data_IF_080982842653
#
_entry.id   IF_080982842653
#
_cell.length_a   1.000
_cell.length_b   1.000
_cell.length_c   1.000
_cell.angle_alpha   90.00
_cell.angle_beta   90.00
_cell.angle_gamma   90.00
#
_symmetry.space_group_name_H-M   'P 1'
#
loop_
_entity.id
_entity.type
_entity.pdbx_description
1 polymer ?
#
# COMPACT_ATOMS: atom_id res chain seq x y z
N UNK A 1 -21.46 -4.11 -15.76
CA UNK A 1 -20.42 -2.69 -14.93
C UNK A 1 -20.18 -3.26 -13.67
N UNK A 2 -18.85 -3.64 -12.85
CA UNK A 2 -18.57 -4.39 -12.20
C UNK A 2 -18.96 -3.84 -10.77
N UNK A 3 -19.26 -4.44 -9.51
CA UNK A 3 -19.51 -4.12 -8.00
C UNK A 3 -18.12 -4.28 -7.76
N UNK A 4 -17.86 -3.20 -6.45
CA UNK A 4 -17.17 -3.29 -5.62
C UNK A 4 -17.62 -2.89 -4.26
N UNK A 5 -17.66 -3.73 -3.34
CA UNK A 5 -18.41 -3.67 -1.95
C UNK A 5 -17.06 -3.13 -1.22
N UNK A 6 -17.42 -1.64 -0.58
CA UNK A 6 -16.64 -0.68 0.23
C UNK A 6 -16.97 -1.24 1.54
N UNK A 7 -16.50 -1.47 1.99
CA UNK A 7 -16.17 -1.85 3.93
C UNK A 7 -17.58 -0.59 4.63
N UNK A 8 -17.01 0.82 3.85
CA UNK A 8 -17.78 1.88 4.64
C UNK A 8 -19.13 2.31 3.83
N UNK A 9 -19.32 1.83 2.55
CA UNK A 9 -20.07 2.59 1.96
C UNK A 9 -21.37 1.04 1.07
N UNK A 10 -20.98 -0.12 1.30
CA UNK A 10 -21.40 -1.14 1.08
C UNK A 10 -21.10 -0.88 -0.81
N UNK A 11 -22.26 -2.00 -1.60
CA UNK A 11 -21.74 -2.22 -2.50
C UNK A 11 -22.29 -0.96 -3.49
N UNK A 12 -21.12 -0.54 -4.57
CA UNK A 12 -20.82 -0.08 -5.49
C UNK A 12 -20.84 0.02 -6.82
N UNK A 13 -20.88 1.28 -7.66
CA UNK A 13 -20.15 0.66 -9.05
C UNK A 13 -18.34 1.39 -9.03
N UNK A 14 -17.89 -0.19 -9.91
CA UNK A 14 -16.56 0.30 -9.61
C UNK A 14 -16.09 1.32 -10.44
N UNK A 15 -16.80 1.87 -10.90
CA UNK A 15 -16.18 3.07 -11.41
C UNK A 15 -16.03 4.46 -10.21
N UNK A 16 -16.66 3.99 -9.32
CA UNK A 16 -16.65 5.54 -8.28
C UNK A 16 -15.34 5.37 -7.60
N UNK A 17 -14.45 3.77 -8.06
CA UNK A 17 -13.20 3.58 -6.85
C UNK A 17 -11.71 4.34 -8.19
N UNK A 18 -10.65 4.55 -7.50
CA UNK A 18 -9.46 5.08 -8.22
C UNK A 18 -8.64 3.83 -7.59
N UNK A 19 -7.79 2.71 -8.14
CA UNK A 19 -7.10 2.15 -7.98
C UNK A 19 -5.24 2.47 -7.73
N UNK A 20 -5.33 2.16 -6.29
CA UNK A 20 -3.74 2.83 -5.38
C UNK A 20 -2.73 1.86 -5.73
N UNK A 21 -2.71 0.74 -6.58
CA UNK A 21 -1.37 0.09 -6.66
C UNK A 21 -2.15 -1.47 -5.96
N UNK A 22 -0.72 -2.40 -6.00
CA UNK A 22 -0.62 -3.43 -5.06
C UNK A 22 -0.42 -2.91 -3.56
N UNK A 23 -0.43 -3.81 -2.44
CA UNK A 23 -0.41 -3.25 -1.31
C UNK A 23 1.12 -4.30 -1.11
N UNK A 24 2.46 -3.47 -0.83
CA UNK A 24 3.45 -3.89 -0.54
C UNK A 24 4.11 -3.79 0.98
N UNK A 25 4.66 -4.27 1.68
CA UNK A 25 6.01 -4.26 2.60
C UNK A 25 6.36 -3.65 2.00
N UNK A 26 6.98 -2.24 2.76
CA UNK A 26 8.14 -0.91 2.86
C UNK A 26 9.14 -1.46 3.15
N UNK A 27 10.37 -1.98 2.82
CA UNK A 27 11.69 -1.62 3.15
C UNK A 27 12.06 -0.90 4.30
N UNK A 28 12.58 -0.86 4.92
CA UNK A 28 13.10 -0.01 5.94
C UNK A 28 14.16 0.88 5.71
N UNK A 29 13.45 2.11 5.75
CA UNK A 29 13.92 2.93 4.48
C UNK A 29 15.37 3.82 5.31
N UNK A 30 16.09 3.11 6.34
CA UNK A 30 17.28 3.62 6.87
C UNK A 30 18.15 2.47 6.83
N UNK A 31 17.79 1.45 6.24
CA UNK A 31 18.84 -0.29 6.52
C UNK A 31 18.93 -0.79 5.29
N UNK A 32 17.71 -0.30 4.19
CA UNK A 32 17.61 -1.35 2.88
C UNK A 32 18.64 -0.32 2.04
N UNK A 33 18.90 -1.36 1.03
CA UNK A 33 20.19 -0.83 -0.04
C UNK A 33 19.19 -0.16 -1.19
N UNK A 34 20.20 0.97 -1.76
CA UNK A 34 18.97 1.59 -2.78
C UNK A 34 18.97 0.48 -3.93
N UNK A 35 18.75 -1.00 -3.96
CA UNK A 35 18.18 -1.64 -4.80
C UNK A 35 16.91 -2.09 -4.48
N UNK A 36 17.22 -2.53 -3.22
CA UNK A 36 16.05 -2.92 -2.44
C UNK A 36 14.44 -1.72 -2.49
N UNK A 37 15.30 -0.73 -1.93
CA UNK A 37 14.79 0.85 -2.36
C UNK A 37 13.98 0.88 -3.64
N UNK A 38 14.65 0.23 -4.75
CA UNK A 38 14.01 0.70 -6.24
C UNK A 38 13.08 -0.14 -6.51
N UNK A 39 13.51 -1.73 -6.01
CA UNK A 39 12.46 -2.70 -6.32
C UNK A 39 11.71 -2.65 -5.81
N UNK A 40 11.30 -1.61 -4.36
CA UNK A 40 9.66 -1.59 -3.42
C UNK A 40 9.15 -0.35 -4.40
N UNK A 41 9.97 0.93 -5.30
CA UNK A 41 9.47 2.00 -5.79
C UNK A 41 8.88 1.99 -7.06
N UNK A 42 9.45 0.68 -7.76
CA UNK A 42 9.44 1.26 -9.29
C UNK A 42 9.00 -0.07 -9.80
N UNK A 43 9.22 -1.50 -9.50
CA UNK A 43 8.96 -2.76 -9.71
C UNK A 43 7.98 -3.47 -9.23
N UNK A 44 7.07 -4.04 -9.86
CA UNK A 44 5.44 -4.84 -9.59
C UNK A 44 6.22 -6.21 -9.95
N UNK A 45 5.48 -7.31 -9.57
CA UNK A 45 5.17 -8.78 -9.89
C UNK A 45 4.12 -8.80 -11.06
N UNK A 46 4.68 -9.18 -12.54
CA UNK A 46 3.29 -9.38 -13.57
C UNK A 46 2.52 -10.60 -13.12
N UNK A 47 2.53 -11.43 -12.40
CA UNK A 47 2.26 -12.76 -12.31
C UNK A 47 0.25 -12.71 -11.97
N UNK A 48 0.42 -13.90 -12.95
CA UNK A 48 -1.53 -13.99 -12.21
C UNK A 48 -1.67 -14.49 -11.23
N UNK A 49 -2.27 -13.63 -10.32
CA UNK A 49 -2.67 -14.40 -8.88
C UNK A 49 -3.43 -13.55 -8.37
N UNK A 50 -4.03 -14.26 -6.88
CA UNK A 50 -4.53 -12.78 -6.41
C UNK A 50 -3.71 -12.05 -5.40
N UNK A 51 -4.22 -10.76 -5.37
CA UNK A 51 -3.06 -8.95 -5.23
C UNK A 51 -3.94 -8.71 -4.37
N UNK A 52 -3.49 -8.32 -3.60
CA UNK A 52 -3.42 -7.30 -2.53
C UNK A 52 -3.82 -5.94 -3.33
N UNK A 53 -4.69 -5.04 -3.17
CA UNK A 53 -4.72 -3.65 -3.71
C UNK A 53 -5.24 -2.75 -2.54
N UNK A 54 -4.98 -1.47 -3.04
CA UNK A 54 -5.64 0.26 -2.61
C UNK A 54 -6.79 0.40 -3.07
N UNK A 55 -7.94 0.49 -2.91
CA UNK A 55 -8.81 1.13 -3.32
C UNK A 55 -8.90 2.47 -2.74
N UNK A 56 -9.43 3.58 -3.17
CA UNK A 56 -10.18 4.51 -2.94
C UNK A 56 -11.69 4.93 -3.30
N UNK A 57 -11.97 5.22 -2.51
CA UNK A 57 -13.78 5.40 -2.77
C UNK A 57 -13.78 7.15 -3.06
N UNK A 58 -13.80 7.46 -4.16
CA UNK A 58 -13.25 9.47 -4.25
C UNK A 58 -14.78 9.88 -3.67
N UNK A 59 -15.94 9.26 -4.00
CA UNK A 59 -16.81 10.65 -3.40
C UNK A 59 -16.73 10.47 -1.70
N UNK A 60 -16.35 9.22 -0.50
CA UNK A 60 -15.81 9.49 0.55
C UNK A 60 -14.73 9.94 1.34
N UNK A 61 -13.89 9.76 0.01
CA UNK A 61 -12.72 10.02 0.74
C UNK A 61 -12.03 8.68 1.37
N UNK A 62 -12.53 7.85 1.11
CA UNK A 62 -12.17 6.11 2.27
C UNK A 62 -11.13 5.63 1.33
N UNK A 63 -10.19 4.97 2.09
CA UNK A 63 -8.90 4.07 1.91
C UNK A 63 -9.43 2.15 2.11
N UNK A 64 -9.27 1.74 1.10
CA UNK A 64 -9.93 0.00 1.83
C UNK A 64 -8.85 -0.59 0.63
N UNK A 65 -8.58 -2.18 1.37
CA UNK A 65 -7.89 -3.23 0.10
C UNK A 65 -9.10 -3.71 -0.11
N UNK A 66 -8.72 -4.39 -1.64
CA UNK A 66 -9.32 -5.39 -2.29
C UNK A 66 -8.66 -6.61 -2.39
N UNK A 67 -8.51 -7.61 -2.47
CA UNK A 67 -8.36 -9.21 -2.70
C UNK A 67 -8.72 -9.40 -4.24
N UNK A 68 -8.05 -9.32 -5.36
CA UNK A 68 -8.71 -9.37 -6.86
C UNK A 68 -7.99 -10.68 -7.27
N UNK A 69 -8.56 -11.28 -7.81
CA UNK A 69 -7.59 -12.19 -9.30
C UNK A 69 -7.58 -11.58 -10.33
N UNK A 70 -6.08 -11.47 -10.61
CA UNK A 70 -5.98 -10.12 -11.79
C UNK A 70 -6.25 -10.71 -13.42
N UNK A 71 -6.10 -12.09 -13.32
CA UNK A 71 -7.04 -12.58 -14.40
C UNK A 71 -8.41 -12.52 -14.64
N UNK A 72 -9.25 -12.67 -14.16
CA UNK A 72 -10.56 -12.68 -13.79
C UNK A 72 -11.18 -11.40 -13.52
N UNK A 73 -10.55 -10.63 -12.97
CA UNK A 73 -11.12 -9.27 -12.15
C UNK A 73 -11.85 -9.26 -11.43
N UNK A 74 -12.05 -10.87 -11.09
CA UNK A 74 -12.89 -11.36 -10.06
C UNK A 74 -12.10 -10.45 -8.15
N UNK A 75 -13.34 -9.57 -7.50
CA UNK A 75 -13.10 -9.19 -6.29
C UNK A 75 -13.54 -10.24 -5.46
N UNK A 76 -12.51 -10.71 -4.35
CA UNK A 76 -12.71 -11.72 -3.53
C UNK A 76 -13.27 -11.40 -2.33
N UNK A 77 -12.41 -10.35 -1.96
CA UNK A 77 -12.43 -9.70 -0.46
C UNK A 77 -12.31 -8.33 -0.83
N UNK A 78 -12.92 -7.09 -0.03
CA UNK A 78 -12.78 -6.05 0.83
C UNK A 78 -12.40 -5.99 2.05
N UNK A 79 -11.64 -5.40 3.03
CA UNK A 79 -11.70 -4.68 4.33
C UNK A 79 -10.90 -4.05 4.08
N UNK A 80 -11.69 -3.14 5.94
CA UNK A 80 -10.96 -1.73 6.59
C UNK A 80 -8.95 -1.99 6.51
N UNK A 81 -8.30 -1.23 6.29
CA UNK A 81 -6.74 -1.56 6.13
C UNK A 81 -6.41 -1.66 7.62
N UNK A 82 -7.05 -1.62 8.80
CA UNK A 82 -6.73 -1.61 10.31
C UNK A 82 -6.94 -3.70 10.33
N UNK A 83 -7.41 -4.21 9.44
CA UNK A 83 -7.51 -5.57 9.29
C UNK A 83 -5.78 -5.96 8.90
N UNK A 84 -4.59 -5.23 8.53
CA UNK A 84 -3.40 -5.37 8.22
C UNK A 84 -2.79 -4.76 9.36
N UNK A 85 -3.13 -3.22 9.43
CA UNK A 85 -1.63 -2.26 9.80
C UNK A 85 -2.38 -1.95 11.39
N UNK A 86 -2.12 -2.40 12.25
CA UNK A 86 -2.59 -2.39 13.41
C UNK A 86 -1.76 -1.17 14.21
N UNK A 87 -1.23 -0.96 13.81
CA UNK A 87 0.19 -0.04 14.41
C UNK A 87 0.58 1.29 13.45
N UNK A 88 0.49 2.00 13.37
CA UNK A 88 1.39 3.36 12.73
C UNK A 88 2.75 3.71 13.22
N UNK A 89 3.41 3.68 11.25
CA UNK A 89 4.83 3.42 10.97
C UNK A 89 4.74 4.92 11.66
N UNK A 90 5.98 5.29 12.15
CA UNK A 90 6.41 6.50 12.91
C UNK A 90 7.93 6.69 12.00
N UNK A 91 8.39 7.99 10.98
CA UNK A 91 9.69 8.10 10.54
C UNK A 91 10.83 8.76 11.24
N UNK A 92 10.73 8.39 12.20
CA UNK A 92 11.52 9.83 13.23
C UNK A 92 12.94 9.52 12.31
N UNK A 93 13.85 10.65 12.47
CA UNK A 93 15.20 11.22 11.90
C UNK A 93 15.90 11.13 13.28
N UNK A 94 17.47 9.96 13.18
CA UNK A 94 18.20 9.75 14.16
C UNK A 94 18.74 11.12 13.67
N UNK A 95 19.34 11.80 15.00
CA UNK A 95 19.90 12.99 14.91
C UNK A 95 21.78 12.73 14.51
N UNK A 96 22.54 13.24 13.82
CA UNK A 96 23.60 12.80 13.32
C UNK A 96 24.47 12.87 14.35
N UNK A 97 24.80 11.94 14.30
CA UNK A 97 26.34 11.99 16.41
C UNK A 97 27.44 13.21 15.53
N UNK A 98 27.35 14.07 15.96
CA UNK A 98 28.41 15.45 16.11
C UNK A 98 30.06 14.82 16.48
N UNK A 99 30.68 13.57 15.22
CA UNK A 99 31.73 14.04 15.51
C UNK A 99 32.43 15.09 15.42
N UNK A 100 32.81 16.22 16.43
CA UNK A 100 33.68 17.16 16.62
C UNK A 100 35.38 16.38 17.12
N UNK A 101 35.60 16.48 15.63
CA UNK A 101 37.26 15.56 15.68
C UNK A 101 37.81 17.54 15.85
N UNK A 102 38.46 17.17 17.29
CA UNK A 102 39.53 18.47 17.73
C UNK A 102 40.72 18.06 16.47
N UNK A 103 41.09 18.72 15.93
CA UNK A 103 42.43 19.06 15.21
C UNK A 103 43.20 20.30 15.95
N UNK A 104 44.02 20.45 16.42
CA UNK A 104 45.04 21.41 17.09
C UNK A 104 45.86 21.58 16.49
#
# INVERSE_FOLDING_TARGET
MKIMTCPLNGPRNISEFVYGGEVKDMPDPKTCTDKEWADYVFYSENTVRVVKEWWFHSASGYWFIAERHTASDEIIKTYDPSELYQERVEFNEEKNVTMKGNVA
#
